data_IF_853795024549
#
_entry.id   IF_853795024549
#
_cell.length_a   1.000
_cell.length_b   1.000
_cell.length_c   1.000
_cell.angle_alpha   90.00
_cell.angle_beta   90.00
_cell.angle_gamma   90.00
#
_symmetry.space_group_name_H-M   'P 1'
#
loop_
_entity.id
_entity.type
_entity.pdbx_description
1 polymer ?
#
# COMPACT_ATOMS: atom_id res chain seq x y z
N UNK A 1 -52.09 3.19 -6.60
CA UNK A 1 -51.86 4.28 -6.88
C UNK A 1 -50.12 4.50 -6.22
N UNK A 2 -49.28 4.33 -7.19
CA UNK A 2 -47.92 4.88 -6.38
C UNK A 2 -48.28 6.63 -5.77
N UNK A 3 -48.01 6.18 -4.00
CA UNK A 3 -48.23 7.45 -3.40
C UNK A 3 -46.50 8.48 -3.18
N UNK A 4 -45.38 7.66 -2.67
CA UNK A 4 -44.44 7.87 -2.60
C UNK A 4 -43.21 7.09 -2.57
N UNK A 5 -41.69 7.10 -2.26
CA UNK A 5 -40.89 6.90 -2.48
C UNK A 5 -40.12 6.45 -1.03
N UNK A 6 -39.58 4.99 -0.52
CA UNK A 6 -39.57 5.02 0.76
C UNK A 6 -37.77 5.31 0.63
N UNK A 7 -37.14 6.41 0.44
CA UNK A 7 -35.47 6.70 0.24
C UNK A 7 -34.78 6.77 1.31
N UNK A 8 -35.24 6.70 2.79
CA UNK A 8 -34.43 6.18 3.44
C UNK A 8 -34.09 4.51 3.32
N UNK A 9 -35.19 3.82 3.59
CA UNK A 9 -35.26 2.29 2.91
C UNK A 9 -34.14 1.89 2.15
N UNK A 10 -34.48 2.89 1.02
CA UNK A 10 -33.59 2.22 -0.06
C UNK A 10 -32.61 2.40 0.15
N UNK A 11 -32.18 3.93 0.81
CA UNK A 11 -30.70 3.91 0.76
C UNK A 11 -29.59 3.40 1.93
N UNK A 12 -30.36 2.88 2.81
CA UNK A 12 -29.53 1.86 3.87
C UNK A 12 -29.23 0.19 3.03
N UNK A 13 -30.58 -0.23 2.39
CA UNK A 13 -30.54 -1.46 1.97
C UNK A 13 -29.27 -1.22 0.66
N UNK A 14 -29.17 -0.15 -0.10
CA UNK A 14 -27.80 -0.18 -1.06
C UNK A 14 -26.85 -0.32 -0.76
N UNK A 15 -26.57 0.86 0.36
CA UNK A 15 -24.90 1.20 0.97
C UNK A 15 -24.87 -0.33 1.58
N UNK A 16 -25.69 -0.99 2.12
CA UNK A 16 -25.43 -2.46 2.65
C UNK A 16 -25.19 -3.43 1.98
N UNK A 17 -25.74 -2.97 0.56
CA UNK A 17 -25.19 -4.30 -0.37
C UNK A 17 -24.08 -3.91 -0.68
N UNK A 18 -23.42 -2.37 -1.15
CA UNK A 18 -22.33 -2.50 -1.90
C UNK A 18 -21.33 -2.29 -0.88
N UNK A 19 -21.29 -2.35 0.79
CA UNK A 19 -20.82 -2.64 1.75
C UNK A 19 -19.89 -3.58 1.48
N UNK A 20 -20.94 -4.81 1.20
CA UNK A 20 -20.66 -6.15 1.35
C UNK A 20 -20.06 -6.56 0.37
N UNK A 21 -20.19 -5.86 -1.18
CA UNK A 21 -19.69 -5.70 -2.15
C UNK A 21 -18.10 -5.34 -2.00
N UNK A 22 -17.94 -4.29 -1.67
CA UNK A 22 -16.66 -3.25 -1.89
C UNK A 22 -15.85 -4.20 -1.02
N UNK A 23 -16.27 -4.98 0.49
CA UNK A 23 -15.88 -5.74 1.31
C UNK A 23 -14.97 -7.14 0.60
N UNK A 24 -15.53 -7.54 -0.48
CA UNK A 24 -15.18 -8.52 -1.32
C UNK A 24 -14.03 -8.63 -2.47
N UNK A 25 -14.13 -6.80 -2.65
CA UNK A 25 -13.42 -6.54 -3.69
C UNK A 25 -12.23 -6.18 -3.13
N UNK A 26 -12.27 -5.39 -1.73
CA UNK A 26 -10.85 -5.00 -1.07
C UNK A 26 -10.20 -6.45 -0.19
N UNK A 27 -11.06 -7.88 -0.53
CA UNK A 27 -9.99 -8.65 -0.15
C UNK A 27 -9.32 -9.35 -0.89
N UNK A 28 -10.00 -9.32 -2.25
CA UNK A 28 -9.60 -9.85 -3.48
C UNK A 28 -8.38 -8.57 -3.94
N UNK A 29 -8.24 -7.50 -3.87
CA UNK A 29 -6.92 -6.23 -3.69
C UNK A 29 -5.95 -7.26 -2.74
N UNK A 30 -6.23 -7.77 -1.82
CA UNK A 30 -5.31 -7.64 -0.55
C UNK A 30 -4.72 -9.02 -1.02
N UNK A 31 -5.51 -9.98 -1.13
CA UNK A 31 -5.05 -11.15 -1.39
C UNK A 31 -3.81 -10.85 -2.79
N UNK A 32 -4.46 -10.38 -4.03
CA UNK A 32 -3.48 -10.45 -5.01
C UNK A 32 -2.48 -9.61 -4.41
N UNK A 33 -2.08 -8.09 -3.69
CA UNK A 33 -1.30 -7.67 -3.14
C UNK A 33 -0.62 -8.74 -2.08
N UNK A 34 -1.07 -9.51 -1.54
CA UNK A 34 0.21 -10.77 -1.11
C UNK A 34 0.72 -11.29 -1.88
N UNK A 35 -0.02 -12.06 -2.49
CA UNK A 35 0.72 -12.57 -4.17
C UNK A 35 2.08 -11.76 -4.92
N UNK A 36 1.87 -10.61 -4.51
CA UNK A 36 3.08 -9.40 -5.66
C UNK A 36 4.15 -9.61 -4.83
N UNK A 37 4.46 -9.74 -3.36
CA UNK A 37 5.47 -9.51 -2.12
C UNK A 37 6.27 -10.75 -2.90
N UNK A 38 8.34 -10.19 -2.72
CA UNK A 38 9.07 -10.58 -3.05
C UNK A 38 10.07 -10.42 -2.23
N UNK A 39 10.50 -9.74 -1.85
CA UNK A 39 11.96 -9.44 -0.78
C UNK A 39 11.90 -9.43 0.61
N UNK A 40 10.19 -8.91 1.01
CA UNK A 40 9.85 -8.66 2.86
C UNK A 40 8.64 -9.49 2.69
N UNK A 41 8.78 -11.31 3.04
CA UNK A 41 7.78 -12.25 2.86
C UNK A 41 7.10 -11.80 4.27
N UNK A 42 7.39 -10.96 5.55
CA UNK A 42 6.82 -10.52 6.35
C UNK A 42 6.03 -9.72 6.20
N UNK A 43 5.83 -8.87 5.26
CA UNK A 43 4.93 -8.16 4.81
C UNK A 43 3.51 -8.44 4.46
N UNK A 44 3.42 -9.98 4.49
CA UNK A 44 2.49 -10.47 3.75
C UNK A 44 1.36 -10.44 5.42
N UNK A 45 1.80 -10.84 5.97
CA UNK A 45 1.15 -11.02 7.40
C UNK A 45 1.15 -9.93 8.28
N UNK A 46 1.57 -8.27 8.12
CA UNK A 46 1.07 -6.88 8.29
C UNK A 46 0.33 -6.11 7.51
N UNK A 47 -0.28 -6.96 6.11
CA UNK A 47 -1.29 -6.09 5.47
C UNK A 47 -2.36 -6.40 5.93
N UNK A 48 -3.40 -5.62 5.93
CA UNK A 48 -4.43 -5.23 7.04
C UNK A 48 -5.38 -4.80 6.07
N UNK A 49 -6.58 -5.51 6.18
CA UNK A 49 -7.76 -4.47 5.54
C UNK A 49 -9.09 -4.36 6.49
N UNK A 50 -9.17 -2.71 5.89
CA UNK A 50 -9.78 -1.94 7.06
C UNK A 50 -11.47 -1.22 6.13
N UNK A 51 -12.37 -1.43 6.74
CA UNK A 51 -13.44 -1.00 6.04
C UNK A 51 -14.11 0.51 6.84
N UNK A 52 -14.29 1.42 5.56
CA UNK A 52 -15.11 2.56 6.22
C UNK A 52 -16.19 3.23 5.37
N UNK A 53 -17.27 3.10 6.25
CA UNK A 53 -18.19 3.80 6.05
C UNK A 53 -18.59 4.69 6.46
N UNK A 54 -18.56 6.08 5.60
CA UNK A 54 -18.78 7.24 6.32
C UNK A 54 -20.43 7.48 5.89
N UNK A 55 -21.33 7.51 6.87
CA UNK A 55 -23.04 7.35 6.27
C UNK A 55 -23.21 8.60 5.77
N UNK A 56 -23.58 7.91 4.31
CA UNK A 56 -24.42 8.49 3.71
C UNK A 56 -23.14 9.40 2.52
N UNK A 57 -21.96 9.31 2.96
CA UNK A 57 -20.93 9.48 1.58
C UNK A 57 -19.84 8.73 1.53
N UNK A 58 -19.40 8.05 1.78
CA UNK A 58 -18.42 6.87 1.25
C UNK A 58 -18.57 5.78 1.97
N UNK A 59 -18.22 4.95 1.19
CA UNK A 59 -17.83 2.89 1.56
C UNK A 59 -16.39 3.05 0.98
N UNK A 60 -14.99 3.04 1.85
CA UNK A 60 -14.19 3.18 1.56
C UNK A 60 -13.95 1.08 1.85
N UNK A 61 -12.86 0.86 1.05
CA UNK A 61 -12.48 -0.43 1.51
C UNK A 61 -10.60 -0.52 1.26
N UNK A 62 -9.70 -0.32 2.38
CA UNK A 62 -8.58 0.12 2.43
C UNK A 62 -7.61 -0.88 2.95
N UNK A 63 -6.30 -0.93 1.98
CA UNK A 63 -5.09 -1.56 3.14
C UNK A 63 -4.14 -1.41 3.13
N UNK A 64 -3.38 -1.41 4.47
CA UNK A 64 -2.91 -0.95 5.34
C UNK A 64 -1.73 -1.56 5.59
N UNK A 65 -0.53 -0.76 6.04
CA UNK A 65 0.47 -2.42 6.56
C UNK A 65 1.03 -0.86 7.64
N UNK A 66 1.49 -1.23 8.63
CA UNK A 66 2.21 -0.75 9.72
C UNK A 66 3.63 -1.35 9.86
N UNK A 67 4.18 -1.92 8.84
CA UNK A 67 5.54 -2.22 8.86
C UNK A 67 6.39 -1.54 7.67
N UNK A 68 7.64 -0.68 8.24
CA UNK A 68 8.21 0.09 7.34
C UNK A 68 8.71 -0.94 6.20
N UNK A 69 9.16 -2.35 6.29
CA UNK A 69 9.63 -2.94 5.06
C UNK A 69 8.41 -3.22 3.81
N UNK A 70 7.42 -2.67 3.84
CA UNK A 70 5.89 -3.05 3.08
C UNK A 70 6.51 -1.48 2.11
N UNK A 71 7.29 -0.22 2.58
CA UNK A 71 7.70 0.84 2.06
C UNK A 71 8.78 0.23 0.90
N UNK A 72 9.43 -0.37 1.24
CA UNK A 72 10.91 -1.48 0.03
C UNK A 72 10.63 -2.76 -0.34
N UNK A 73 9.09 -3.38 0.21
CA UNK A 73 8.59 -4.18 -0.77
C UNK A 73 8.12 -3.04 -1.96
N UNK A 74 7.22 -2.37 -1.66
CA UNK A 74 6.43 -1.24 -2.93
C UNK A 74 7.56 -0.21 -3.73
N UNK A 75 8.43 0.14 -3.18
CA UNK A 75 9.44 1.41 -3.65
C UNK A 75 10.56 0.92 -3.98
N UNK A 76 11.38 -0.51 -3.32
CA UNK A 76 12.77 -0.84 -3.71
C UNK A 76 13.46 -0.73 -2.69
N UNK A 77 15.14 -0.61 -2.43
CA UNK A 77 16.34 0.08 -1.72
C UNK A 77 17.19 -0.21 -2.83
N UNK A 78 18.00 0.63 -2.35
CA UNK A 78 19.38 1.00 -3.15
C UNK A 78 19.05 1.38 -4.16
N UNK A 79 20.65 1.44 -4.64
CA UNK A 79 20.78 2.07 -6.02
C UNK A 79 19.52 1.47 -7.34
N UNK A 80 18.77 0.19 -7.02
CA UNK A 80 17.48 -0.15 -7.55
C UNK A 80 16.13 0.66 -6.89
N UNK A 81 16.13 1.23 -6.09
CA UNK A 81 14.54 1.96 -5.92
C UNK A 81 14.11 3.02 -6.91
N UNK A 82 12.68 2.80 -7.06
CA UNK A 82 12.13 3.89 -7.17
C UNK A 82 12.06 5.28 -7.26
N UNK A 83 12.59 5.98 -8.17
CA UNK A 83 12.53 7.67 -8.14
C UNK A 83 12.06 8.36 -7.58
N UNK A 84 11.64 9.54 -7.48
CA UNK A 84 10.85 10.49 -6.88
C UNK A 84 9.11 10.60 -7.62
N UNK A 85 9.38 10.34 -9.05
CA UNK A 85 8.12 10.30 -10.08
C UNK A 85 7.25 9.24 -9.55
N UNK A 86 7.63 7.97 -8.91
CA UNK A 86 6.98 7.08 -8.89
C UNK A 86 6.78 6.65 -7.31
N UNK A 87 7.71 7.33 -5.96
CA UNK A 87 7.97 6.89 -4.89
C UNK A 87 7.31 8.61 -4.41
N UNK A 88 6.48 9.34 -3.91
CA UNK A 88 6.21 10.69 -3.27
C UNK A 88 6.75 10.65 -2.20
N UNK A 89 7.09 9.87 -1.24
CA UNK A 89 7.69 9.84 0.27
C UNK A 89 9.29 10.01 0.07
N UNK A 90 10.09 9.57 -1.51
CA UNK A 90 11.29 9.72 -1.70
C UNK A 90 12.06 10.77 -1.12
N UNK A 91 11.68 12.49 -1.52
CA UNK A 91 12.35 13.26 -1.44
C UNK A 91 11.94 13.76 0.20
N UNK A 92 11.06 13.71 1.11
CA UNK A 92 11.26 13.50 2.05
C UNK A 92 11.72 12.74 2.60
N UNK A 93 11.91 11.53 2.71
CA UNK A 93 13.37 10.70 3.35
C UNK A 93 14.51 10.88 3.16
N UNK A 94 14.84 11.29 1.65
CA UNK A 94 16.11 11.82 1.75
C UNK A 94 16.68 13.12 2.12
N UNK A 95 15.41 13.94 2.91
CA UNK A 95 15.69 15.11 3.66
C UNK A 95 15.77 14.78 5.08
N UNK A 96 15.34 13.63 5.40
CA UNK A 96 15.06 12.96 6.63
C UNK A 96 16.30 12.61 7.54
N UNK A 97 16.93 12.78 8.77
CA UNK A 97 17.79 12.10 9.33
C UNK A 97 17.83 10.52 9.43
N UNK A 98 17.21 9.48 9.13
CA UNK A 98 17.22 8.36 8.18
C UNK A 98 18.14 8.42 7.04
N UNK A 99 18.38 9.34 6.48
CA UNK A 99 19.20 9.19 5.21
C UNK A 99 20.64 9.22 5.25
N UNK A 100 21.43 8.12 4.84
CA UNK A 100 22.69 8.44 4.80
C UNK A 100 23.30 9.49 4.66
N UNK A 101 23.89 10.47 5.07
CA UNK A 101 24.17 11.27 4.33
C UNK A 101 25.63 11.16 3.67
N UNK A 102 26.08 10.06 3.54
CA UNK A 102 27.19 9.77 2.78
C UNK A 102 26.91 9.05 1.36
N UNK A 103 25.50 9.23 1.33
CA UNK A 103 24.95 8.39 0.00
C UNK A 103 24.24 9.04 -0.71
N UNK A 104 24.88 9.17 -2.15
CA UNK A 104 24.38 9.83 -3.46
C UNK A 104 23.00 10.04 -3.50
N UNK A 105 22.37 11.44 -3.65
CA UNK A 105 21.45 11.24 -3.75
C UNK A 105 20.42 11.38 -5.26
N UNK A 106 21.67 10.96 -6.29
CA UNK A 106 21.62 10.44 -7.73
C UNK A 106 21.49 8.53 -7.94
N UNK A 107 22.93 8.18 -7.71
CA UNK A 107 22.72 7.08 -7.76
C UNK A 107 22.11 6.04 -6.73
N UNK A 108 22.04 6.57 -5.24
CA UNK A 108 21.24 5.90 -4.36
C UNK A 108 21.51 4.70 -3.87
N UNK A 109 22.94 4.33 -4.12
CA UNK A 109 24.00 3.29 -3.45
C UNK A 109 23.67 2.81 -2.06
N UNK A 110 23.64 1.61 -1.54
CA UNK A 110 23.47 1.57 0.09
C UNK A 110 25.28 1.96 0.61
N UNK A 111 25.83 2.99 0.94
CA UNK A 111 27.22 3.13 1.29
C UNK A 111 27.31 2.85 3.23
N UNK A 112 28.25 2.79 3.10
CA UNK A 112 28.80 2.27 4.87
C UNK A 112 28.29 4.04 5.62
N UNK A 113 27.65 3.85 6.41
CA UNK A 113 27.41 5.26 7.52
C UNK A 113 29.22 5.69 8.44
N UNK A 114 29.18 6.27 9.07
CA UNK A 114 30.43 7.47 9.30
C UNK A 114 29.78 6.95 10.95
N UNK A 115 31.20 6.82 11.90
CA UNK A 115 31.28 6.41 13.04
C UNK A 115 29.80 7.43 13.77
N UNK A 116 29.37 6.69 14.79
CA UNK A 116 28.40 7.30 15.36
C UNK A 116 26.87 6.94 15.38
N UNK A 117 25.89 7.30 16.35
CA UNK A 117 24.54 7.10 16.61
C UNK A 117 23.88 8.07 15.20
N UNK A 118 22.84 7.47 14.69
CA UNK A 118 22.03 7.13 13.49
C UNK A 118 21.01 6.78 13.78
N UNK A 119 19.46 7.55 13.42
CA UNK A 119 18.48 7.02 13.22
C UNK A 119 18.25 6.16 11.73
N UNK A 120 17.57 5.08 12.07
CA UNK A 120 17.46 3.77 10.75
C UNK A 120 16.03 4.18 10.44
N UNK A 121 15.76 4.18 8.67
CA UNK A 121 14.33 4.08 8.30
C UNK A 121 12.88 3.52 8.91
N UNK A 122 13.10 2.67 10.03
CA UNK A 122 12.32 2.08 10.85
C UNK A 122 12.44 3.03 12.02
N UNK A 123 12.89 4.22 12.40
CA UNK A 123 12.50 5.12 13.25
C UNK A 123 13.55 4.23 14.62
N UNK A 124 14.44 3.58 14.61
CA UNK A 124 15.42 3.28 15.85
C UNK A 124 16.70 3.96 15.27
N UNK A 125 17.54 3.96 16.58
CA UNK A 125 18.49 4.37 16.92
C UNK A 125 19.68 3.23 16.89
N UNK A 126 20.65 3.44 16.39
CA UNK A 126 22.08 2.42 16.28
C UNK A 126 23.11 2.91 16.25
N UNK A 127 24.38 2.41 16.52
CA UNK A 127 25.52 2.70 16.08
C UNK A 127 26.40 2.03 14.95
N UNK A 128 26.99 2.97 14.20
CA UNK A 128 27.76 2.39 13.43
C UNK A 128 29.16 2.82 13.99
N UNK A 129 30.32 2.19 13.51
CA UNK A 129 31.85 1.92 13.80
C UNK A 129 32.34 2.79 13.56
N UNK A 130 32.14 3.23 11.91
CA UNK A 130 32.30 3.49 10.59
C UNK A 130 33.11 2.96 9.89
N UNK A 131 33.81 1.94 10.04
CA UNK A 131 34.86 1.21 9.26
C UNK A 131 34.73 1.17 7.46
N UNK A 132 33.43 1.22 7.57
CA UNK A 132 33.01 0.76 6.23
C UNK A 132 32.46 2.76 5.28
N UNK A 133 32.89 3.69 6.68
CA UNK A 133 32.08 5.20 5.91
C UNK A 133 32.29 5.19 4.57
N UNK A 134 31.18 5.52 3.76
CA UNK A 134 31.09 5.81 2.40
C UNK A 134 31.27 4.74 1.72
N UNK A 135 31.72 3.47 1.38
CA UNK A 135 31.82 2.45 1.11
C UNK A 135 30.98 2.46 0.44
N UNK A 136 30.77 1.59 -0.82
CA UNK A 136 29.73 1.06 -1.55
C UNK A 136 29.61 -0.71 -0.97
N UNK A 137 28.26 -1.01 -0.27
CA UNK A 137 28.03 -1.85 0.50
C UNK A 137 27.53 -2.79 -0.50
N UNK A 138 26.35 -2.28 -1.84
CA UNK A 138 25.71 -3.34 -2.60
C UNK A 138 27.02 -4.03 -3.64
N UNK A 139 27.87 -3.45 -3.90
CA UNK A 139 29.34 -3.53 -4.37
C UNK A 139 29.95 -4.64 -3.67
N UNK A 140 29.65 -4.93 -2.33
CA UNK A 140 30.69 -5.91 -1.48
C UNK A 140 29.93 -6.96 -0.94
N UNK A 141 28.51 -6.24 -0.75
CA UNK A 141 27.43 -7.57 -0.67
C UNK A 141 27.54 -8.80 -1.93
N UNK A 142 27.54 -7.99 -3.14
CA UNK A 142 27.24 -8.80 -4.86
C UNK A 142 28.59 -9.56 -4.52
N UNK A 143 30.11 -8.86 -4.40
CA UNK A 143 31.13 -9.65 -4.55
C UNK A 143 30.74 -11.11 -2.77
N UNK A 144 30.00 -11.14 -2.01
CA UNK A 144 29.87 -11.97 -1.21
C UNK A 144 30.92 -11.37 -0.09
N UNK A 145 31.44 -10.69 -0.07
CA UNK A 145 32.20 -9.99 0.95
C UNK A 145 31.74 -9.68 2.46
N UNK A 146 30.42 -9.01 2.13
CA UNK A 146 29.72 -8.81 3.59
C UNK A 146 28.00 -9.54 2.94
N UNK A 147 26.82 -9.07 4.37
CA UNK A 147 26.16 -10.08 4.42
C UNK A 147 24.93 -8.88 3.33
N UNK A 148 24.27 -10.34 2.23
CA UNK A 148 22.97 -10.27 1.16
C UNK A 148 22.42 -8.84 1.53
N UNK A 149 22.04 -8.80 2.66
CA UNK A 149 20.85 -8.11 2.87
C UNK A 149 21.39 -6.67 2.56
N UNK A 150 22.76 -6.27 2.11
CA UNK A 150 22.88 -4.89 1.90
C UNK A 150 22.80 -4.36 0.04
N UNK A 151 22.12 -5.67 -0.56
CA UNK A 151 22.31 -5.73 -2.10
C UNK A 151 20.73 -5.22 -2.15
N UNK A 152 20.88 -4.39 -3.28
CA UNK A 152 19.57 -3.65 -3.94
C UNK A 152 18.41 -3.98 -4.17
N UNK A 153 17.18 -3.96 -3.92
CA UNK A 153 16.31 -4.65 -4.24
C UNK A 153 15.64 -3.66 -5.50
N UNK A 154 14.97 -4.06 -6.45
CA UNK A 154 14.13 -3.44 -7.37
C UNK A 154 12.59 -3.37 -6.45
N UNK A 155 12.12 -2.22 -7.36
CA UNK A 155 10.52 -1.78 -6.58
C UNK A 155 9.53 -3.39 -7.24
N UNK A 156 8.64 -3.75 -6.24
CA UNK A 156 7.58 -5.00 -6.76
C UNK A 156 6.36 -4.24 -7.20
N UNK A 157 6.25 -2.93 -6.57
CA UNK A 157 4.71 -2.16 -6.80
C UNK A 157 3.58 -2.83 -6.46
N UNK A 158 3.48 -3.99 -5.76
CA UNK A 158 2.63 -4.67 -5.44
C UNK A 158 1.29 -4.43 -4.67
N UNK A 159 1.03 -3.56 -4.51
CA UNK A 159 -0.30 -2.41 -3.93
C UNK A 159 -0.97 -1.97 -5.58
N UNK A 160 -0.11 -1.30 -6.06
CA UNK A 160 -0.25 -0.45 -7.23
C UNK A 160 -1.01 -1.71 -8.46
N UNK A 161 -0.24 -2.67 -8.32
CA UNK A 161 -0.37 -3.76 -9.53
C UNK A 161 -1.22 -4.54 -9.41
N UNK A 162 -1.50 -4.74 -7.86
CA UNK A 162 -2.82 -5.55 -7.10
C UNK A 162 -4.31 -4.87 -7.54
N UNK A 163 -4.27 -3.17 -7.19
CA UNK A 163 -5.53 -2.52 -7.55
C UNK A 163 -5.63 -2.42 -9.39
N UNK A 164 -4.62 -2.12 -9.64
CA UNK A 164 -4.57 -2.21 -11.10
C UNK A 164 -5.00 -3.68 -12.02
N UNK A 165 -4.62 -4.56 -11.76
CA UNK A 165 -4.60 -5.55 -11.95
C UNK A 165 -6.31 -6.24 -11.84
N UNK A 166 -7.04 -5.66 -10.95
CA UNK A 166 -8.67 -6.21 -10.66
C UNK A 166 -9.27 -4.91 -10.83
N UNK A 167 -8.82 -3.83 -11.45
CA UNK A 167 -9.84 -2.59 -11.40
C UNK A 167 -11.27 -2.90 -12.17
N UNK A 168 -10.79 -3.82 -13.38
CA UNK A 168 -12.02 -3.89 -14.32
C UNK A 168 -13.13 -5.07 -13.42
N UNK A 169 -12.32 -5.90 -12.27
CA UNK A 169 -13.71 -6.50 -11.14
C UNK A 169 -14.12 -5.56 -10.33
N UNK A 170 -13.49 -4.71 -10.02
CA UNK A 170 -13.89 -3.70 -8.85
C UNK A 170 -14.86 -2.70 -9.60
N UNK A 171 -15.09 -2.02 -10.65
CA UNK A 171 -15.80 -1.30 -11.41
C UNK A 171 -17.24 -2.52 -11.40
N UNK A 172 -16.87 -3.55 -12.16
CA UNK A 172 -18.06 -3.87 -12.71
C UNK A 172 -18.74 -4.60 -11.37
N UNK A 173 -18.41 -5.01 -10.35
CA UNK A 173 -18.90 -5.59 -8.99
C UNK A 173 -19.83 -4.28 -8.50
N UNK A 174 -19.27 -3.39 -8.56
CA UNK A 174 -19.97 -2.04 -8.39
C UNK A 174 -20.97 -1.54 -9.03
N UNK A 175 -20.55 -2.03 -10.40
CA UNK A 175 -22.26 -1.43 -11.20
C UNK A 175 -23.18 -2.95 -11.40
N UNK A 176 -22.82 -3.66 -10.67
CA UNK A 176 -23.94 -4.98 -11.28
C UNK A 176 -24.40 -4.53 -9.95
N UNK A 177 -24.00 -4.06 -8.64
CA UNK A 177 -24.71 -3.80 -7.24
C UNK A 177 -25.93 -2.74 -7.56
N UNK A 178 -25.00 -1.58 -8.37
CA UNK A 178 -26.14 -0.53 -8.61
C UNK A 178 -27.22 -0.80 -9.59
N UNK A 179 -26.86 -1.71 -10.73
CA UNK A 179 -27.68 -2.07 -11.80
C UNK A 179 -28.99 -2.93 -11.44
N UNK A 180 -28.62 -3.62 -10.57
CA UNK A 180 -29.74 -4.85 -9.97
C UNK A 180 -30.21 -4.66 -8.64
N UNK A 181 -30.28 -3.36 -7.79
CA UNK A 181 -31.04 -2.96 -6.98
C UNK A 181 -32.16 -2.77 -7.54
N UNK A 182 -33.18 -3.60 -6.72
CA UNK A 182 -34.57 -3.47 -6.94
C UNK A 182 -35.51 -2.10 -6.71
N UNK A 183 -34.88 -1.06 -7.30
CA UNK A 183 -35.81 0.37 -6.55
C UNK A 183 -37.10 0.09 -6.66
N UNK A 184 -37.64 -0.15 -7.18
CA UNK A 184 -39.23 -0.89 -7.55
C UNK A 184 -39.81 -1.49 -6.50
N UNK A 185 -39.26 -1.93 -5.02
CA UNK A 185 -39.56 -2.57 -4.16
C UNK A 185 -39.80 -1.54 -3.27
N UNK A 186 -39.35 -0.15 -3.58
CA UNK A 186 -39.46 0.91 -2.01
C UNK A 186 -40.60 2.19 -2.63
N UNK A 187 -40.97 1.88 -4.04
CA UNK A 187 -42.29 2.51 -4.32
C UNK A 187 -43.31 2.07 -3.14
N UNK A 188 -44.22 3.29 -2.48
CA UNK A 188 -45.26 3.44 -1.38
C UNK A 188 -46.84 3.24 -2.53
N UNK A 189 -47.41 2.22 -2.10
CA UNK A 189 -48.72 2.50 -2.89
C UNK A 189 -49.90 2.18 -1.48
N UNK A 190 -51.30 2.84 -1.91
CA UNK A 190 -52.01 3.20 -1.12
C UNK A 190 -52.98 1.25 -1.60
N UNK A 191 -53.27 0.66 -0.06
CA UNK A 191 -53.88 -0.61 0.10
C UNK A 191 -55.54 0.12 -0.04
N UNK A 192 -56.13 -0.26 -0.58
CA UNK A 192 -57.70 -0.03 -1.04
C UNK A 192 -58.06 -1.20 -0.20
#
# INVERSE_FOLDING_TARGET
MITGYDAARASRDLESKLAVEITGLTKLVLLTAKGGIRYYPAVRDKLQMEMLVLANQMISGDITADYWQAWLEQFGKGSLMADATQNPGLVTYMNSDAWNRLRSRSSKVVVGRGQGNYKSIDGTMRFSGGGYAGVDLEELAERGDIDPKFKPTPPTYFLRIAIQSNRNRILQGIAEVIESFPYHRYFTEVKD
#
